data_IF_371553680452
#
_entry.id   IF_371553680452
#
_cell.length_a   1.000
_cell.length_b   1.000
_cell.length_c   1.000
_cell.angle_alpha   90.00
_cell.angle_beta   90.00
_cell.angle_gamma   90.00
#
_symmetry.space_group_name_H-M   'P 1'
#
loop_
_entity.id
_entity.type
_entity.pdbx_description
1 polymer ?
#
# COMPACT_ATOMS: atom_id res chain seq x y z
N UNK A 1 31.81 46.85 2.94
CA UNK A 1 32.66 45.46 3.28
C UNK A 1 31.96 44.52 4.37
N UNK A 2 31.56 45.30 5.30
CA UNK A 2 30.85 44.31 6.59
C UNK A 2 29.43 43.54 6.41
N UNK A 3 28.35 44.16 5.58
CA UNK A 3 27.34 43.55 5.26
C UNK A 3 26.78 42.33 4.64
N UNK A 4 28.07 42.39 3.82
CA UNK A 4 28.34 40.51 2.78
C UNK A 4 28.83 39.94 3.66
N UNK A 5 30.20 40.18 4.49
CA UNK A 5 30.66 38.99 5.07
C UNK A 5 29.72 38.55 6.16
N UNK A 6 28.79 38.98 6.93
CA UNK A 6 27.21 38.91 8.05
C UNK A 6 26.36 38.10 7.21
N UNK A 7 26.16 38.64 5.82
CA UNK A 7 25.32 37.25 5.24
C UNK A 7 25.73 35.86 4.77
N UNK A 8 27.15 36.47 4.27
CA UNK A 8 27.73 34.83 3.95
C UNK A 8 27.82 34.30 5.41
N UNK A 9 28.51 34.51 6.28
CA UNK A 9 28.32 33.86 7.96
C UNK A 9 27.01 33.68 8.31
N UNK A 10 25.87 34.06 8.25
CA UNK A 10 24.45 33.20 8.35
C UNK A 10 24.17 32.51 7.17
N UNK A 11 24.51 32.73 5.96
CA UNK A 11 23.94 31.00 4.96
C UNK A 11 24.97 30.32 5.28
N UNK A 12 26.18 30.39 5.66
CA UNK A 12 27.09 28.83 5.49
C UNK A 12 27.09 28.49 7.52
N UNK A 13 26.12 29.31 8.28
CA UNK A 13 25.99 28.75 9.70
C UNK A 13 24.19 27.65 9.11
N UNK A 14 24.11 29.29 8.32
CA UNK A 14 22.47 28.06 7.95
C UNK A 14 22.62 26.95 7.35
N UNK A 15 23.18 26.63 6.24
CA UNK A 15 23.92 25.86 5.99
C UNK A 15 24.46 24.77 6.29
N UNK A 16 25.67 24.85 7.11
CA UNK A 16 25.95 23.84 8.25
C UNK A 16 25.25 23.14 8.90
N UNK A 17 24.17 24.18 9.80
CA UNK A 17 22.83 23.85 10.72
C UNK A 17 22.08 22.46 9.90
N UNK A 18 21.62 22.71 8.62
CA UNK A 18 21.04 22.08 8.09
C UNK A 18 21.72 20.69 7.52
N UNK A 19 22.58 20.95 6.94
CA UNK A 19 23.31 19.80 6.74
C UNK A 19 23.71 19.17 8.13
N UNK A 20 24.19 19.28 8.95
CA UNK A 20 24.28 18.19 10.55
C UNK A 20 22.83 18.04 10.58
N UNK A 21 21.32 18.86 10.84
CA UNK A 21 20.13 18.46 11.01
C UNK A 21 20.07 17.17 10.12
N UNK A 22 20.34 17.22 8.80
CA UNK A 22 20.22 15.96 7.72
C UNK A 22 21.06 15.02 7.58
N UNK A 23 22.46 15.11 7.98
CA UNK A 23 23.50 14.24 8.02
C UNK A 23 23.14 13.47 9.83
N UNK A 24 22.52 13.69 10.52
CA UNK A 24 22.31 13.56 11.80
C UNK A 24 20.49 12.74 11.97
N UNK A 25 19.35 13.54 10.56
CA UNK A 25 18.27 12.41 9.96
C UNK A 25 18.58 11.00 10.68
N UNK A 26 17.74 10.27 11.16
CA UNK A 26 17.37 8.99 10.97
C UNK A 26 15.65 8.39 10.98
N UNK A 27 15.44 7.44 10.41
CA UNK A 27 14.31 7.24 10.20
C UNK A 27 13.06 6.91 11.39
N UNK A 28 13.42 6.62 12.58
CA UNK A 28 12.54 7.20 13.68
C UNK A 28 12.21 8.20 14.07
N UNK A 29 12.65 9.41 13.56
CA UNK A 29 12.41 10.53 14.09
C UNK A 29 10.77 10.94 13.16
N UNK A 30 11.06 9.75 11.92
CA UNK A 30 9.26 10.30 11.07
C UNK A 30 8.00 9.64 11.81
N UNK A 31 8.39 9.09 12.75
CA UNK A 31 7.55 8.27 13.70
C UNK A 31 7.55 8.48 15.20
N UNK A 32 8.48 9.53 15.62
CA UNK A 32 8.48 9.67 17.05
C UNK A 32 6.87 10.15 17.80
N UNK A 33 6.53 10.58 17.59
CA UNK A 33 5.21 11.26 17.91
C UNK A 33 4.43 10.08 17.63
N UNK A 34 4.37 9.02 16.97
CA UNK A 34 3.01 7.78 16.78
C UNK A 34 3.25 7.14 18.17
N UNK A 35 1.78 6.37 18.17
CA UNK A 35 1.57 5.59 19.17
C UNK A 35 2.09 4.28 18.78
N UNK A 36 2.67 3.37 20.12
CA UNK A 36 2.69 2.28 20.11
C UNK A 36 1.79 1.63 19.04
N UNK A 37 2.07 0.56 18.69
CA UNK A 37 1.11 -0.52 17.84
C UNK A 37 1.20 -1.83 18.34
N UNK A 38 -0.65 -2.18 19.28
CA UNK A 38 -0.73 -3.53 20.30
C UNK A 38 -0.34 -5.05 19.08
N UNK A 39 -0.08 -5.82 20.21
CA UNK A 39 -0.11 -7.01 20.02
C UNK A 39 -0.70 -7.43 18.91
N UNK A 40 -1.94 -7.83 19.23
CA UNK A 40 -3.15 -7.81 17.78
C UNK A 40 -3.00 -7.26 17.13
N UNK A 41 -2.63 -6.11 16.35
CA UNK A 41 -2.25 -5.16 15.47
C UNK A 41 -1.28 -6.11 14.93
N UNK A 42 0.01 -6.23 15.21
CA UNK A 42 1.75 -7.07 15.04
C UNK A 42 1.43 -8.30 14.96
N UNK A 43 0.82 -9.24 15.34
CA UNK A 43 0.44 -10.76 14.76
C UNK A 43 0.24 -11.18 13.88
N UNK A 44 -0.30 -10.68 12.98
CA UNK A 44 -0.23 -10.80 11.27
C UNK A 44 1.04 -10.79 10.58
N UNK A 45 1.79 -9.82 10.75
CA UNK A 45 2.48 -9.00 10.31
C UNK A 45 3.73 -10.18 10.02
N UNK A 46 4.54 -10.82 11.07
CA UNK A 46 5.32 -11.80 10.95
C UNK A 46 5.19 -12.73 9.85
N UNK A 47 3.55 -13.83 9.89
CA UNK A 47 3.16 -14.65 8.91
C UNK A 47 2.96 -14.14 7.55
N UNK A 48 2.59 -12.72 7.66
CA UNK A 48 2.27 -12.46 6.23
C UNK A 48 4.10 -11.98 5.26
N UNK A 49 4.49 -11.97 5.96
CA UNK A 49 5.93 -11.83 5.83
C UNK A 49 6.22 -12.81 5.18
N UNK A 50 6.42 -14.38 6.21
CA UNK A 50 6.31 -15.12 5.98
C UNK A 50 6.40 -15.78 4.40
N UNK A 51 4.60 -15.49 4.51
CA UNK A 51 3.91 -16.24 2.83
C UNK A 51 4.38 -15.31 1.59
N UNK A 52 4.99 -14.01 2.13
CA UNK A 52 5.53 -13.13 0.86
C UNK A 52 6.84 -13.95 0.52
N UNK A 53 7.88 -14.20 1.06
CA UNK A 53 9.54 -14.93 1.65
C UNK A 53 9.26 -16.30 0.61
N UNK A 54 8.43 -17.06 0.92
CA UNK A 54 7.91 -18.04 0.35
C UNK A 54 7.91 -17.93 -1.15
N UNK A 55 7.48 -16.95 -1.77
CA UNK A 55 7.65 -16.70 -3.20
C UNK A 55 9.22 -16.60 -3.83
N UNK A 56 9.93 -15.83 -2.96
CA UNK A 56 11.37 -15.40 -3.20
C UNK A 56 11.94 -17.02 -3.31
N UNK A 57 11.45 -17.99 -2.81
CA UNK A 57 12.10 -19.38 -2.63
C UNK A 57 12.18 -20.14 -4.07
N UNK A 58 12.75 -21.38 -4.28
CA UNK A 58 12.87 -21.57 -6.08
C UNK A 58 12.29 -22.96 -5.55
N UNK A 59 12.15 -23.93 -4.14
CA UNK A 59 11.85 -24.93 -3.56
C UNK A 59 11.47 -24.56 -2.48
N UNK A 60 9.81 -24.58 -2.04
CA UNK A 60 9.57 -24.84 -1.11
C UNK A 60 9.83 -26.04 -0.19
N UNK A 61 10.19 -27.03 -0.64
CA UNK A 61 10.72 -28.23 0.25
C UNK A 61 11.71 -28.30 0.66
N UNK A 62 12.57 -27.30 -0.08
CA UNK A 62 14.19 -27.12 0.23
C UNK A 62 14.32 -25.50 0.47
N UNK A 63 14.09 -24.38 1.63
CA UNK A 63 13.88 -23.34 1.33
C UNK A 63 15.45 -22.78 1.58
N UNK A 64 15.69 -21.96 0.63
CA UNK A 64 17.41 -20.93 0.79
C UNK A 64 17.06 -20.35 1.80
N UNK A 65 16.26 -19.10 2.17
CA UNK A 65 16.24 -18.16 2.58
C UNK A 65 15.12 -18.06 4.07
N UNK A 66 15.33 -19.34 4.59
CA UNK A 66 14.44 -19.51 5.50
C UNK A 66 14.66 -18.64 7.27
N UNK A 67 13.60 -18.07 7.09
CA UNK A 67 13.67 -17.11 8.76
C UNK A 67 13.94 -17.94 9.75
N UNK A 68 14.40 -17.46 11.13
CA UNK A 68 14.64 -17.75 12.72
C UNK A 68 13.28 -18.39 13.08
N UNK A 69 13.25 -19.99 12.61
CA UNK A 69 12.48 -20.63 13.12
C UNK A 69 11.39 -21.09 12.15
N UNK A 70 11.83 -21.09 11.21
CA UNK A 70 10.98 -21.20 9.50
C UNK A 70 10.51 -20.77 9.28
N UNK A 71 9.80 -21.47 8.22
CA UNK A 71 8.78 -20.46 7.45
C UNK A 71 7.20 -20.92 8.60
N UNK A 72 7.03 -21.76 9.20
CA UNK A 72 5.75 -21.85 9.86
C UNK A 72 4.40 -21.87 9.27
N UNK A 73 5.01 -22.13 7.90
CA UNK A 73 3.48 -22.44 7.16
C UNK A 73 3.19 -23.77 6.78
N UNK A 74 1.55 -24.29 6.52
CA UNK A 74 1.53 -25.60 6.34
C UNK A 74 1.97 -25.86 5.00
N UNK A 75 2.26 -26.62 4.20
CA UNK A 75 2.69 -26.70 2.82
C UNK A 75 1.44 -26.90 2.08
N UNK A 76 0.26 -27.98 2.60
CA UNK A 76 -0.83 -28.06 1.89
C UNK A 76 -1.65 -26.94 1.76
N UNK A 77 -1.34 -25.72 2.62
CA UNK A 77 -2.22 -24.82 2.24
C UNK A 77 -1.59 -23.88 0.68
N UNK A 78 -0.44 -24.42 0.28
CA UNK A 78 -0.05 -23.89 -0.87
C UNK A 78 -1.23 -24.50 -2.07
N UNK A 79 -2.06 -23.41 -2.06
CA UNK A 79 -2.86 -23.80 -3.90
C UNK A 79 -2.15 -23.49 -5.02
N UNK A 80 -1.64 -22.17 -5.16
CA UNK A 80 -0.87 -22.20 -6.60
C UNK A 80 0.57 -21.38 -5.77
N UNK A 81 1.62 -21.46 -7.34
CA UNK A 81 2.75 -21.04 -6.84
C UNK A 81 2.65 -20.69 -8.66
N UNK A 82 3.23 -19.28 -9.03
CA UNK A 82 3.47 -18.93 -10.34
C UNK A 82 4.55 -18.45 -10.55
N UNK A 83 5.88 -18.99 -11.34
CA UNK A 83 7.08 -18.41 -11.35
C UNK A 83 7.12 -17.94 -12.76
N UNK A 84 8.01 -16.96 -13.22
CA UNK A 84 8.38 -16.22 -13.90
C UNK A 84 8.15 -16.46 -15.25
N UNK A 85 8.16 -17.93 -15.62
CA UNK A 85 8.03 -19.07 -16.88
C UNK A 85 6.65 -18.99 -17.02
N UNK A 86 5.90 -18.91 -15.81
CA UNK A 86 4.30 -19.16 -15.94
C UNK A 86 3.82 -17.65 -16.41
N UNK A 87 4.37 -16.62 -16.41
CA UNK A 87 3.70 -14.69 -16.79
C UNK A 87 4.13 -14.94 -18.17
N UNK A 88 2.86 -14.64 -18.85
CA UNK A 88 3.48 -14.06 -20.13
C UNK A 88 3.98 -12.89 -20.14
N UNK A 89 4.76 -12.57 -21.52
CA UNK A 89 5.01 -11.12 -21.30
C UNK A 89 5.62 -10.27 -19.95
N UNK A 90 5.75 -11.28 -18.85
CA UNK A 90 6.22 -10.49 -17.34
C UNK A 90 5.21 -9.36 -16.93
N UNK A 91 4.06 -9.91 -17.25
CA UNK A 91 2.91 -8.59 -16.93
C UNK A 91 2.81 -8.31 -15.63
N UNK A 92 3.62 -9.38 -14.76
CA UNK A 92 3.79 -9.14 -12.86
C UNK A 92 4.56 -10.15 -12.77
N UNK A 93 5.17 -9.75 -11.42
CA UNK A 93 6.20 -10.48 -10.41
C UNK A 93 5.61 -11.91 -10.14
N UNK A 94 6.49 -12.73 -9.79
CA UNK A 94 5.59 -14.10 -9.05
C UNK A 94 5.16 -14.18 -8.38
N UNK A 95 3.98 -14.54 -8.23
CA UNK A 95 3.24 -14.72 -6.92
C UNK A 95 2.73 -16.07 -6.24
N UNK A 96 2.18 -16.33 -5.32
CA UNK A 96 1.51 -17.19 -4.44
C UNK A 96 -0.04 -17.04 -3.77
N UNK A 97 -0.42 -17.98 -4.16
CA UNK A 97 -1.61 -18.31 -3.16
C UNK A 97 -1.85 -19.29 -1.97
N UNK A 98 -1.91 -19.05 -1.55
CA UNK A 98 -1.85 -19.95 0.19
C UNK A 98 -3.26 -19.72 0.97
N UNK A 99 -3.05 -20.80 1.43
CA UNK A 99 -4.49 -20.95 2.55
C UNK A 99 -4.23 -21.18 3.77
N UNK A 100 -4.00 -19.99 4.83
CA UNK A 100 -3.79 -20.24 6.04
C UNK A 100 -4.99 -20.56 6.63
N UNK A 101 -5.35 -22.16 6.99
CA UNK A 101 -6.59 -22.45 7.92
C UNK A 101 -6.75 -22.32 9.33
N UNK A 102 -5.13 -22.04 9.73
CA UNK A 102 -5.14 -21.87 11.43
C UNK A 102 -5.89 -20.50 11.53
N UNK A 103 -5.46 -19.24 10.57
CA UNK A 103 -5.55 -18.02 10.68
C UNK A 103 -7.49 -17.52 10.05
N UNK A 104 -7.38 -18.24 9.35
CA UNK A 104 -9.06 -18.55 8.59
C UNK A 104 -8.94 -17.20 7.35
N UNK A 105 -7.45 -17.14 6.51
CA UNK A 105 -6.66 -16.49 5.53
C UNK A 105 -6.62 -17.12 4.45
N UNK A 106 -7.16 -16.44 3.18
CA UNK A 106 -6.88 -16.32 1.79
C UNK A 106 -5.87 -15.93 1.27
N UNK A 107 -4.65 -15.53 1.74
CA UNK A 107 -3.12 -15.04 1.42
C UNK A 107 -3.33 -15.28 -0.52
N UNK A 108 -3.41 -13.65 -1.14
CA UNK A 108 -2.29 -13.66 -2.29
C UNK A 108 -1.38 -12.81 -2.04
N UNK A 109 -0.34 -13.68 -2.31
CA UNK A 109 1.69 -13.39 -2.13
C UNK A 109 2.02 -12.55 -3.53
N UNK A 110 2.22 -11.58 -3.37
CA UNK A 110 3.48 -11.25 -4.43
C UNK A 110 4.74 -10.60 -4.17
N UNK A 111 5.53 -10.95 -4.89
CA UNK A 111 6.98 -10.87 -4.26
C UNK A 111 7.28 -9.60 -5.13
N UNK A 112 8.93 -8.90 -4.85
CA UNK A 112 8.99 -7.95 -5.13
C UNK A 112 10.11 -8.15 -6.11
N UNK A 113 10.99 -6.81 -7.07
CA UNK A 113 11.61 -6.71 -8.13
C UNK A 113 12.91 -7.90 -7.53
N UNK A 114 13.12 -8.29 -9.03
CA UNK A 114 14.21 -9.31 -9.39
C UNK A 114 14.70 -8.38 -10.50
N UNK A 115 15.99 -7.94 -9.57
CA UNK A 115 17.25 -7.19 -10.43
C UNK A 115 17.65 -7.62 -11.67
N UNK A 116 17.62 -9.03 -11.80
CA UNK A 116 17.60 -9.65 -13.28
C UNK A 116 16.68 -9.26 -13.96
N UNK A 117 15.25 -9.44 -13.61
CA UNK A 117 14.40 -9.00 -14.61
C UNK A 117 13.43 -7.97 -15.01
N UNK A 118 14.26 -7.73 -16.19
CA UNK A 118 13.83 -6.47 -17.18
C UNK A 118 12.17 -6.43 -17.25
N UNK A 119 11.63 -7.53 -16.89
CA UNK A 119 9.88 -7.20 -17.05
C UNK A 119 9.37 -6.58 -15.61
N UNK A 120 10.30 -6.76 -14.46
CA UNK A 120 9.70 -6.40 -13.44
C UNK A 120 10.08 -4.53 -13.30
N UNK A 121 12.03 -4.22 -13.79
CA UNK A 121 11.49 -2.99 -14.51
C UNK A 121 10.52 -2.50 -15.26
N UNK A 122 10.49 -2.93 -16.22
CA UNK A 122 9.05 -2.26 -16.79
C UNK A 122 7.58 -2.11 -16.65
N UNK A 123 7.12 -2.98 -15.73
CA UNK A 123 6.09 -2.26 -14.46
C UNK A 123 6.29 -1.52 -13.87
N UNK A 124 7.41 -1.41 -13.61
CA UNK A 124 8.20 -0.21 -12.12
C UNK A 124 8.26 1.29 -12.77
N UNK A 125 8.52 0.94 -13.95
CA UNK A 125 8.67 2.24 -14.63
C UNK A 125 8.09 2.48 -15.91
N UNK A 126 6.64 1.79 -15.93
CA UNK A 126 5.62 2.22 -16.59
C UNK A 126 4.52 3.36 -16.02
N UNK A 127 5.05 4.47 -15.42
CA UNK A 127 4.80 5.82 -14.68
C UNK A 127 5.06 7.15 -15.04
N UNK A 128 4.42 7.19 -16.26
CA UNK A 128 4.32 8.56 -16.28
C UNK A 128 3.79 9.36 -15.34
N UNK A 129 3.76 10.50 -14.57
CA UNK A 129 3.32 11.14 -13.42
C UNK A 129 2.17 12.11 -14.39
N UNK A 130 1.01 11.66 -13.45
CA UNK A 130 -0.90 11.75 -13.64
C UNK A 130 -1.14 11.14 -14.50
N UNK A 131 -0.50 10.32 -15.30
CA UNK A 131 -0.96 9.19 -16.42
C UNK A 131 -1.98 8.67 -15.99
N UNK A 132 -2.20 8.06 -14.48
CA UNK A 132 -3.39 7.65 -13.99
C UNK A 132 -4.35 7.86 -13.28
N UNK A 133 -5.18 8.45 -13.30
CA UNK A 133 -6.41 8.72 -12.50
C UNK A 133 -7.40 7.23 -12.06
N UNK A 134 -7.56 7.20 -10.62
CA UNK A 134 -8.58 5.69 -10.04
C UNK A 134 -9.20 6.30 -8.87
N UNK A 135 -10.36 6.10 -9.19
CA UNK A 135 -10.71 6.24 -7.69
C UNK A 135 -11.20 7.90 -6.94
N UNK A 136 -11.00 8.58 -8.10
CA UNK A 136 -11.05 10.28 -7.39
C UNK A 136 -9.20 10.49 -7.34
N UNK A 137 -8.29 9.45 -7.46
CA UNK A 137 -7.02 10.33 -7.22
C UNK A 137 -5.96 9.61 -8.34
N UNK A 138 -5.00 9.58 -8.42
CA UNK A 138 -3.69 8.86 -8.96
C UNK A 138 -3.29 7.80 -8.75
N UNK A 139 -2.88 7.05 -9.60
CA UNK A 139 -2.09 5.75 -9.15
C UNK A 139 -1.39 5.55 -9.76
N UNK A 140 -0.28 4.77 -9.76
CA UNK A 140 0.70 4.21 -10.26
C UNK A 140 0.42 3.52 -11.78
N UNK A 141 0.88 3.61 -13.07
CA UNK A 141 -0.02 3.25 -14.21
C UNK A 141 0.64 1.67 -14.42
N UNK A 142 1.93 1.21 -14.13
CA UNK A 142 2.52 -0.32 -14.14
C UNK A 142 1.91 -1.54 -13.31
N UNK A 143 1.91 -0.36 -11.98
CA UNK A 143 1.61 -1.33 -10.97
C UNK A 143 -0.27 -1.74 -10.66
N UNK A 144 -1.17 -0.14 -11.32
CA UNK A 144 -2.38 -0.73 -11.70
C UNK A 144 -2.79 -1.73 -12.87
N UNK A 145 -1.98 -2.03 -13.88
CA UNK A 145 -1.63 -3.00 -14.92
C UNK A 145 -1.57 -4.23 -14.32
N UNK A 146 -0.95 -4.61 -13.41
CA UNK A 146 -0.07 -6.28 -13.18
C UNK A 146 -1.41 -5.98 -12.14
N UNK A 147 -2.13 -5.44 -11.31
CA UNK A 147 -2.90 -5.53 -10.33
C UNK A 147 -4.42 -6.08 -11.07
N UNK A 148 -4.65 -5.28 -12.24
CA UNK A 148 -5.64 -6.00 -12.93
C UNK A 148 -5.44 -6.88 -13.89
N UNK A 149 -4.34 -7.30 -14.25
CA UNK A 149 -4.18 -8.70 -14.70
C UNK A 149 -3.80 -9.65 -13.86
N UNK A 150 -3.47 -9.40 -12.33
CA UNK A 150 -3.56 -10.71 -11.65
C UNK A 150 -5.05 -10.93 -11.46
N UNK A 151 -5.86 -10.38 -10.93
CA UNK A 151 -7.24 -10.20 -11.03
C UNK A 151 -8.01 -10.99 -11.96
N UNK A 152 -7.62 -10.92 -13.09
CA UNK A 152 -8.30 -11.41 -14.48
C UNK A 152 -8.20 -12.83 -14.57
N UNK A 153 -6.38 -13.18 -14.07
CA UNK A 153 -6.21 -14.42 -14.01
C UNK A 153 -6.75 -15.06 -12.64
N UNK A 154 -6.77 -14.62 -11.73
CA UNK A 154 -7.25 -15.14 -10.06
C UNK A 154 -8.50 -15.69 -9.64
N UNK A 155 -9.42 -13.86 -9.95
CA UNK A 155 -10.59 -14.34 -9.26
C UNK A 155 -11.32 -15.20 -9.54
N UNK A 156 -11.57 -16.13 -10.09
CA UNK A 156 -12.12 -17.20 -10.24
C UNK A 156 -11.66 -18.10 -9.25
N UNK A 157 -10.25 -18.65 -9.30
CA UNK A 157 -10.02 -19.26 -7.91
C UNK A 157 -10.07 -18.96 -6.42
N UNK A 158 -9.62 -17.44 -6.33
CA UNK A 158 -10.04 -16.49 -5.31
C UNK A 158 -11.44 -17.03 -4.63
N UNK A 159 -12.25 -16.79 -6.05
CA UNK A 159 -13.97 -17.02 -5.47
C UNK A 159 -13.82 -18.32 -5.03
N UNK A 160 -13.67 -19.05 -5.88
CA UNK A 160 -13.97 -20.72 -5.58
C UNK A 160 -13.66 -20.86 -4.16
N UNK A 161 -12.74 -20.01 -3.40
CA UNK A 161 -11.65 -20.61 -2.50
C UNK A 161 -12.75 -20.06 -1.40
N UNK A 162 -13.18 -18.80 -1.52
CA UNK A 162 -13.73 -18.20 -0.41
C UNK A 162 -15.53 -18.95 -0.62
N UNK A 163 -15.86 -19.71 -1.27
CA UNK A 163 -17.44 -20.55 -1.43
C UNK A 163 -16.76 -21.87 -0.65
N UNK A 164 -15.57 -22.53 -0.68
CA UNK A 164 -15.73 -24.21 -0.30
C UNK A 164 -14.98 -23.50 0.95
N UNK A 165 -14.61 -22.64 1.41
CA UNK A 165 -14.36 -22.32 2.85
C UNK A 165 -14.76 -21.69 3.66
N UNK A 166 -15.86 -21.44 3.14
CA UNK A 166 -16.96 -20.34 3.99
C UNK A 166 -16.77 -18.81 4.39
N UNK A 167 -17.96 -18.03 4.88
CA UNK A 167 -17.99 -17.05 4.96
C UNK A 167 -16.99 -16.27 6.75
N UNK A 168 -15.96 -16.58 7.08
CA UNK A 168 -15.75 -17.17 8.11
C UNK A 168 -13.85 -16.34 7.68
N UNK A 169 -13.85 -16.70 6.03
CA UNK A 169 -12.35 -16.65 5.74
C UNK A 169 -11.99 -15.33 4.93
N UNK A 170 -10.69 -14.88 5.61
CA UNK A 170 -10.57 -13.23 5.04
C UNK A 170 -9.96 -13.61 3.94
N UNK A 171 -9.74 -12.29 2.87
CA UNK A 171 -9.23 -12.16 1.59
C UNK A 171 -7.94 -11.23 2.13
N UNK A 172 -6.65 -11.08 2.10
CA UNK A 172 -5.37 -11.01 2.15
C UNK A 172 -4.65 -10.90 1.23
N UNK A 173 -4.32 -9.66 0.54
CA UNK A 173 -3.28 -9.11 -0.28
C UNK A 173 -2.02 -8.76 0.35
N UNK A 174 -0.78 -9.54 -0.12
CA UNK A 174 0.56 -9.14 0.41
C UNK A 174 1.57 -9.12 -0.35
N UNK A 175 2.31 -7.94 -0.68
CA UNK A 175 3.34 -8.04 -0.86
C UNK A 175 4.68 -7.17 -0.50
N UNK A 176 5.75 -7.63 -1.25
CA UNK A 176 6.64 -6.80 -0.90
C UNK A 176 7.29 -5.90 -1.90
N UNK A 177 7.73 -4.62 -1.63
CA UNK A 177 8.81 -3.68 -2.83
C UNK A 177 7.55 -3.03 -3.92
N UNK A 178 8.02 -4.12 -4.58
CA UNK A 178 6.85 -3.66 -5.93
C UNK A 178 5.83 -4.28 -5.94
N UNK A 179 5.94 -5.76 -5.48
CA UNK A 179 4.82 -6.73 -5.49
C UNK A 179 3.64 -5.75 -4.20
N UNK A 180 4.25 -5.14 -3.44
CA UNK A 180 3.42 -4.55 -2.26
C UNK A 180 2.58 -3.23 -3.06
N UNK A 181 2.90 -2.55 -4.19
CA UNK A 181 1.87 -1.94 -4.44
C UNK A 181 0.86 -2.07 -5.60
N UNK A 182 1.31 -3.30 -6.32
CA UNK A 182 0.68 -4.56 -6.72
C UNK A 182 -0.67 -4.85 -6.08
N UNK A 183 -0.43 -5.33 -4.66
CA UNK A 183 -1.24 -5.71 -3.52
C UNK A 183 -2.40 -5.00 -3.13
N UNK A 184 -1.74 -3.37 -2.88
CA UNK A 184 -2.47 -2.38 -2.24
C UNK A 184 -3.16 -1.65 -3.41
N UNK A 185 -2.97 -2.09 -4.97
CA UNK A 185 -3.64 -1.65 -5.87
C UNK A 185 -5.15 -2.39 -6.04
N UNK A 186 -4.64 -3.91 -6.31
CA UNK A 186 -5.81 -4.84 -5.92
C UNK A 186 -6.23 -4.74 -5.02
N UNK A 187 -6.08 -3.95 -4.00
CA UNK A 187 -7.27 -4.31 -2.46
C UNK A 187 -8.08 -3.55 -2.78
N UNK A 188 -7.74 -1.77 -3.07
CA UNK A 188 -8.59 -1.04 -3.88
C UNK A 188 -10.08 -1.87 -4.75
N UNK A 189 -9.07 -2.15 -6.25
CA UNK A 189 -10.22 -2.95 -6.66
C UNK A 189 -11.09 -3.72 -6.36
N UNK A 190 -11.02 -4.80 -5.42
CA UNK A 190 -11.56 -5.61 -5.04
C UNK A 190 -12.43 -4.99 -3.79
N UNK A 191 -11.90 -4.01 -2.98
CA UNK A 191 -12.80 -3.47 -2.32
C UNK A 191 -13.86 -2.21 -2.84
N UNK A 192 -13.82 -2.22 -4.07
CA UNK A 192 -14.95 -1.51 -4.62
C UNK A 192 -15.53 -2.20 -6.06
N UNK A 193 -15.17 -3.07 -5.61
CA UNK A 193 -16.01 -4.56 -6.71
C UNK A 193 -16.40 -5.47 -5.75
N UNK A 194 -16.49 -5.23 -4.45
CA UNK A 194 -16.83 -7.05 -3.60
C UNK A 194 -18.01 -7.28 -4.06
N UNK A 195 -18.83 -7.19 -4.91
CA UNK A 195 -19.97 -8.11 -5.61
C UNK A 195 -19.19 -9.27 -6.32
N UNK A 196 -17.90 -8.72 -6.90
CA UNK A 196 -17.17 -9.94 -8.10
C UNK A 196 -16.83 -11.23 -6.92
N UNK A 197 -16.79 -11.22 -5.35
CA UNK A 197 -16.41 -12.26 -4.75
C UNK A 197 -17.58 -12.25 -3.60
N UNK A 198 -19.00 -12.46 -4.24
CA UNK A 198 -19.60 -12.71 -3.66
C UNK A 198 -19.87 -11.93 -2.42
N UNK A 199 -20.01 -10.54 -2.57
CA UNK A 199 -20.41 -9.91 -1.76
C UNK A 199 -19.52 -9.49 -0.16
N UNK A 200 -18.31 -10.03 -0.41
CA UNK A 200 -16.76 -10.07 0.59
C UNK A 200 -17.28 -9.11 1.69
N UNK A 201 -17.36 -8.67 2.98
CA UNK A 201 -17.61 -7.85 3.75
C UNK A 201 -16.09 -6.85 3.65
N UNK A 202 -16.16 -5.43 3.38
CA UNK A 202 -14.89 -4.75 3.35
C UNK A 202 -13.84 -5.04 4.60
N UNK A 203 -14.70 -5.40 6.13
CA UNK A 203 -14.13 -5.85 6.81
C UNK A 203 -13.46 -6.93 7.31
N UNK A 204 -13.59 -7.72 5.78
CA UNK A 204 -12.76 -9.71 5.44
C UNK A 204 -12.02 -9.21 4.44
N UNK A 205 -11.97 -8.50 4.10
CA UNK A 205 -10.46 -7.38 3.19
C UNK A 205 -8.98 -6.92 3.74
N UNK A 206 -8.01 -7.78 3.56
CA UNK A 206 -6.98 -6.93 4.23
C UNK A 206 -5.90 -6.77 3.39
N UNK A 207 -4.87 -6.17 3.45
CA UNK A 207 -3.79 -5.77 2.93
C UNK A 207 -2.53 -5.39 3.40
N UNK A 208 -1.57 -6.14 2.85
CA UNK A 208 -0.15 -5.82 3.93
C UNK A 208 0.90 -5.20 2.74
N UNK A 209 1.50 -4.30 2.71
CA UNK A 209 2.44 -3.60 2.03
C UNK A 209 3.64 -3.81 2.45
N UNK A 210 4.36 -4.66 2.01
CA UNK A 210 5.96 -4.45 3.08
C UNK A 210 6.52 -4.22 1.94
N UNK A 211 7.95 -2.95 2.56
CA UNK A 211 8.50 -2.05 1.78
C UNK A 211 8.36 -1.38 1.65
N UNK A 212 6.55 -0.48 1.29
CA UNK A 212 6.51 -0.31 -0.23
C UNK A 212 6.96 0.37 -0.85
N UNK A 213 6.72 0.42 -2.49
CA UNK A 213 6.67 1.35 -3.63
C UNK A 213 5.86 2.56 -3.04
N UNK A 214 5.69 3.54 -3.59
CA UNK A 214 4.60 5.00 -3.44
C UNK A 214 4.12 4.16 -4.76
N UNK A 215 2.58 4.15 -4.67
CA UNK A 215 1.83 3.60 -5.62
C UNK A 215 0.35 4.55 -5.82
N UNK A 216 0.03 5.38 -5.14
CA UNK A 216 -1.04 6.06 -5.24
C UNK A 216 -1.07 7.64 -4.41
N UNK A 217 -2.34 8.52 -4.47
CA UNK A 217 -1.96 9.87 -3.94
C UNK A 217 -2.57 9.69 -2.78
N UNK A 218 -2.45 11.35 -1.80
CA UNK A 218 -2.35 11.02 -0.25
C UNK A 218 -4.17 11.11 -0.01
N UNK A 219 -5.10 11.05 -0.95
CA UNK A 219 -6.21 10.84 -0.54
C UNK A 219 -7.20 9.30 -0.71
N UNK A 220 -6.32 8.85 -1.64
CA UNK A 220 -6.29 7.84 -1.55
C UNK A 220 -5.27 6.66 -0.24
N UNK A 221 -4.29 6.85 -0.16
CA UNK A 221 -4.01 6.62 0.96
C UNK A 221 -4.36 6.71 2.34
N UNK A 222 -5.25 7.73 2.25
CA UNK A 222 -5.79 8.03 3.48
C UNK A 222 -7.38 7.12 3.57
N UNK A 223 -8.08 7.13 2.48
CA UNK A 223 -8.85 6.59 2.13
C UNK A 223 -9.30 5.22 2.38
N UNK A 224 -8.26 4.49 2.16
CA UNK A 224 -7.97 3.13 2.00
C UNK A 224 -7.27 2.46 3.72
N UNK A 225 -6.90 3.46 4.33
CA UNK A 225 -5.93 3.27 5.79
C UNK A 225 -6.98 2.22 6.58
N UNK A 226 -7.98 2.00 6.14
CA UNK A 226 -8.80 1.03 6.86
C UNK A 226 -8.10 -0.62 6.85
N UNK A 227 -7.89 -0.88 5.47
CA UNK A 227 -7.53 -2.14 4.68
C UNK A 227 -6.43 -2.33 4.43
N UNK A 228 -5.58 -0.84 4.02
CA UNK A 228 -4.22 -1.30 3.65
C UNK A 228 -2.96 -0.90 4.94
N UNK A 229 -2.52 -1.89 4.92
CA UNK A 229 -1.48 -1.92 6.01
C UNK A 229 -0.08 -1.92 5.66
N UNK A 230 0.80 -0.93 5.69
CA UNK A 230 2.05 -0.71 5.30
C UNK A 230 3.19 -1.01 6.56
N UNK A 231 4.07 -1.69 6.27
CA UNK A 231 5.56 -2.04 7.61
C UNK A 231 6.19 -1.80 6.42
N UNK A 232 6.88 -0.96 7.68
CA UNK A 232 8.63 -0.44 7.15
C UNK A 232 9.62 -0.55 7.94
N UNK A 233 10.57 -0.89 7.74
CA UNK A 233 11.71 -0.96 9.11
C UNK A 233 12.87 0.12 8.68
N UNK A 234 12.67 0.50 9.53
CA UNK A 234 14.16 2.00 10.31
C UNK A 234 14.41 3.12 8.93
N UNK A 235 15.12 2.50 8.14
CA UNK A 235 16.00 3.90 6.83
C UNK A 235 15.19 3.48 5.84
N UNK A 236 14.59 2.93 5.73
CA UNK A 236 14.01 1.95 4.18
C UNK A 236 13.66 2.93 2.76
N UNK A 237 14.36 3.37 1.67
CA UNK A 237 14.39 4.57 1.10
C UNK A 237 13.40 4.30 0.27
N UNK A 238 12.59 3.35 0.05
CA UNK A 238 11.00 3.27 -1.03
C UNK A 238 10.10 3.98 -0.34
N UNK A 239 9.58 3.39 0.66
CA UNK A 239 8.38 4.48 0.79
C UNK A 239 8.68 6.45 1.34
N UNK A 240 9.74 6.45 1.53
CA UNK A 240 10.29 7.93 1.12
C UNK A 240 11.27 8.64 -0.23
N UNK A 241 11.38 7.75 -1.08
CA UNK A 241 11.60 8.43 -2.11
C UNK A 241 10.49 8.84 -3.25
N UNK A 242 10.09 9.98 -3.99
CA UNK A 242 9.60 10.38 -5.22
C UNK A 242 10.37 9.98 -6.45
N UNK A 243 11.80 9.48 -6.20
CA UNK A 243 12.40 9.34 -7.61
C UNK A 243 11.77 8.24 -7.91
N UNK A 244 12.45 8.02 -9.40
CA UNK A 244 12.26 6.99 -10.11
C UNK A 244 13.28 6.20 -10.07
N UNK A 245 12.47 4.98 -10.07
CA UNK A 245 13.59 3.73 -9.17
C UNK A 245 14.27 3.18 -9.81
N UNK A 246 14.51 3.83 -11.41
CA UNK A 246 15.20 3.93 -12.87
C UNK A 246 16.93 3.96 -12.08
N UNK A 247 16.55 5.06 -11.81
CA UNK A 247 17.62 5.92 -11.02
C UNK A 247 18.31 5.48 -9.85
N UNK A 248 17.57 5.39 -9.18
CA UNK A 248 17.85 4.58 -7.90
C UNK A 248 18.92 3.38 -8.19
N UNK A 249 17.94 1.85 -8.83
CA UNK A 249 18.76 0.90 -9.06
C UNK A 249 19.77 1.13 -10.29
N UNK A 250 20.17 1.81 -11.24
CA UNK A 250 20.93 1.78 -12.03
C UNK A 250 22.59 3.19 -11.27
N UNK A 251 22.16 3.45 -9.93
CA UNK A 251 23.08 4.24 -9.77
C UNK A 251 23.41 3.58 -8.53
N UNK A 252 24.00 1.75 -8.94
CA UNK A 252 24.17 1.45 -7.44
C UNK A 252 26.09 1.58 -6.96
N UNK A 253 26.78 2.13 -7.91
CA UNK A 253 27.96 2.84 -7.86
C UNK A 253 28.15 3.62 -6.61
N UNK A 254 27.34 4.45 -6.51
CA UNK A 254 27.10 5.83 -5.71
C UNK A 254 26.05 6.01 -5.14
N UNK A 255 24.80 5.03 -5.07
CA UNK A 255 23.92 5.55 -4.48
C UNK A 255 23.81 6.40 -3.18
N UNK A 256 25.01 6.13 -2.09
CA UNK A 256 24.77 7.54 -1.23
C UNK A 256 24.57 8.76 -1.74
N UNK A 257 25.82 8.91 -2.71
CA UNK A 257 25.76 10.60 -3.41
C UNK A 257 24.22 10.57 -4.34
N UNK A 258 23.83 9.58 -5.11
CA UNK A 258 22.74 9.69 -5.47
C UNK A 258 21.54 10.07 -4.70
N UNK A 259 21.23 9.40 -3.20
CA UNK A 259 20.43 9.84 -2.39
C UNK A 259 20.53 11.35 -1.92
N UNK A 260 21.43 11.85 -1.53
CA UNK A 260 22.18 12.89 -1.16
C UNK A 260 21.75 14.17 -2.13
N UNK A 261 21.99 13.77 -3.62
CA UNK A 261 21.25 14.50 -4.64
C UNK A 261 20.10 14.80 -4.54
N UNK A 262 18.93 13.92 -4.85
CA UNK A 262 17.93 13.51 -4.17
C UNK A 262 17.42 14.37 -2.90
N UNK A 263 17.87 14.15 -1.67
CA UNK A 263 17.65 14.76 -0.69
C UNK A 263 17.35 16.19 -0.29
N UNK A 264 18.58 17.07 -0.86
CA UNK A 264 19.11 18.56 -1.71
C UNK A 264 17.66 18.84 -2.28
N UNK A 265 17.58 18.17 -3.59
CA UNK A 265 16.33 18.83 -4.49
C UNK A 265 15.35 18.95 -4.18
N UNK A 266 14.78 17.68 -3.21
CA UNK A 266 13.82 17.57 -1.76
C UNK A 266 13.27 18.92 -0.88
N UNK A 267 14.61 19.14 -0.32
CA UNK A 267 14.50 20.19 0.30
C UNK A 267 14.25 21.36 -0.02
N UNK A 268 14.15 22.02 -0.94
CA UNK A 268 13.79 23.02 -1.95
C UNK A 268 12.69 23.18 -2.19
N UNK A 269 11.95 21.66 -2.25
CA UNK A 269 10.52 22.06 -2.83
C UNK A 269 9.55 22.41 -1.18
N UNK A 270 8.76 23.67 -1.60
CA UNK A 270 7.91 23.76 0.06
C UNK A 270 7.07 23.18 -0.45
N UNK A 271 6.30 22.33 1.63
CA UNK A 271 5.61 21.45 1.84
C UNK A 271 4.10 21.88 1.22
N UNK A 272 3.54 23.40 1.00
CA UNK A 272 2.39 23.51 0.02
C UNK A 272 2.33 23.38 -1.39
N UNK A 273 3.34 23.32 -1.67
CA UNK A 273 4.02 22.76 -3.56
C UNK A 273 3.92 21.21 -3.41
N UNK A 274 3.87 20.37 -2.11
CA UNK A 274 3.85 19.01 -2.30
C UNK A 274 2.74 18.73 -2.25
N UNK A 275 1.85 19.17 -1.43
CA UNK A 275 0.14 19.02 -1.25
C UNK A 275 -0.36 19.13 -1.71
N UNK A 276 -0.38 20.75 -2.93
CA UNK A 276 -1.11 20.66 -3.81
C UNK A 276 -1.22 19.46 -5.04
N UNK A 277 0.12 19.11 -5.15
CA UNK A 277 0.36 18.17 -6.62
C UNK A 277 -0.80 17.06 -6.28
N UNK A 278 -1.70 16.91 -6.90
CA UNK A 278 -2.57 15.86 -6.86
C UNK A 278 -1.62 14.54 -6.75
N UNK A 279 -0.92 14.46 -8.12
CA UNK A 279 -0.10 13.49 -8.97
C UNK A 279 0.96 13.14 -8.30
N UNK A 280 0.95 13.74 -6.80
CA UNK A 280 2.63 12.90 -6.32
C UNK A 280 1.96 11.71 -5.50
N UNK A 281 2.45 10.69 -5.66
CA UNK A 281 2.48 9.10 -5.13
C UNK A 281 3.14 9.18 -3.80
N UNK A 282 2.33 8.22 -3.05
CA UNK A 282 2.18 8.13 -1.63
C UNK A 282 2.29 6.32 -1.30
N UNK A 283 3.13 6.22 0.24
CA UNK A 283 3.21 4.80 0.62
C UNK A 283 1.85 4.65 0.84
N UNK A 284 0.80 3.50 0.58
CA UNK A 284 -0.43 3.27 0.94
C UNK A 284 -0.85 3.20 2.42
N UNK A 285 -2.43 3.62 2.45
CA UNK A 285 -2.53 3.25 3.94
C UNK A 285 -2.07 3.61 5.25
N UNK A 286 -2.36 2.64 6.59
CA UNK A 286 -1.87 2.88 7.69
C UNK A 286 -0.15 2.40 7.80
N UNK A 287 0.26 3.39 8.34
CA UNK A 287 2.28 2.81 8.30
C UNK A 287 2.49 2.15 9.94
N UNK A 288 2.71 1.03 9.90
CA UNK A 288 3.38 0.33 10.74
C UNK A 288 5.15 0.56 10.57
N UNK A 289 5.75 1.31 11.83
CA UNK A 289 6.99 1.47 11.36
C UNK A 289 8.07 1.33 13.05
N UNK A 290 9.04 -0.06 12.22
CA UNK A 290 9.64 -0.95 13.33
C UNK A 290 10.88 -0.11 12.94
N UNK A 291 10.92 0.31 14.71
CA UNK A 291 12.50 1.55 14.94
C UNK A 291 13.44 0.34 15.82
N UNK A 292 14.23 -0.27 15.02
CA UNK A 292 15.14 -1.17 16.36
C UNK A 292 16.40 -0.31 16.63
N UNK A 293 16.87 1.04 15.96
CA UNK A 293 18.04 1.89 16.08
C UNK A 293 17.80 3.20 16.32
N UNK A 294 18.57 3.87 16.92
CA UNK A 294 18.47 5.81 17.12
C UNK A 294 20.06 5.66 17.14
N UNK A 295 19.83 7.48 16.71
CA UNK A 295 20.82 8.02 16.52
C UNK A 295 21.98 8.38 17.46
N UNK A 296 23.15 8.39 17.32
CA UNK A 296 24.48 8.28 18.18
C UNK A 296 24.67 7.46 19.18
N UNK A 297 23.61 6.22 18.96
CA UNK A 297 23.77 4.92 19.84
C UNK A 297 24.71 3.68 18.88
N UNK A 298 25.40 3.24 19.08
CA UNK A 298 25.61 1.88 18.48
C UNK A 298 25.43 0.79 19.15
N UNK A 299 24.70 0.05 17.84
CA UNK A 299 23.94 -1.20 18.44
C UNK A 299 22.60 -1.35 18.18
N UNK A 300 21.86 -2.48 18.10
CA UNK A 300 20.45 -2.68 17.77
C UNK A 300 19.87 -2.94 19.11
N UNK A 301 18.50 -2.21 19.47
CA UNK A 301 17.79 -2.20 20.37
C UNK A 301 16.52 -2.74 20.32
N UNK A 302 15.64 -3.40 21.13
CA UNK A 302 14.73 -4.15 21.52
C UNK A 302 13.80 -3.35 20.12
N UNK A 303 13.14 -3.92 19.34
CA UNK A 303 12.63 -3.31 18.42
C UNK A 303 11.14 -2.83 18.84
N UNK A 304 10.65 -1.68 18.71
CA UNK A 304 9.84 -0.82 18.78
C UNK A 304 8.71 -0.53 17.20
N UNK A 305 7.10 -0.94 17.26
CA UNK A 305 6.47 -1.07 16.33
C UNK A 305 5.55 0.23 16.58
N UNK A 306 5.36 1.40 15.47
CA UNK A 306 4.49 2.57 15.76
C UNK A 306 3.66 2.69 14.80
N UNK A 307 2.80 3.04 15.05
CA UNK A 307 1.55 2.93 13.93
C UNK A 307 0.64 4.39 14.13
N UNK A 308 0.68 4.81 12.57
CA UNK A 308 -0.46 6.29 12.28
C UNK A 308 -0.90 5.84 10.66
N UNK A 309 -1.58 7.19 10.64
CA UNK A 309 -1.92 7.31 9.05
C UNK A 309 -1.75 8.72 9.25
N UNK A 310 -0.48 8.77 7.96
CA UNK A 310 0.12 10.22 8.31
C UNK A 310 0.30 10.93 7.27
N UNK A 311 -1.06 11.76 7.60
CA UNK A 311 -1.63 13.02 6.65
C UNK A 311 -0.44 14.38 6.85
N UNK A 312 0.29 14.33 8.31
CA UNK A 312 1.22 15.61 8.21
C UNK A 312 2.67 14.77 8.43
N UNK A 313 3.48 15.02 7.84
CA UNK A 313 4.84 14.51 7.95
C UNK A 313 5.36 13.73 6.48
N UNK A 314 4.05 12.52 6.60
CA UNK A 314 3.94 12.27 5.47
C UNK A 314 4.53 10.78 4.95
N UNK A 315 5.41 10.49 6.11
CA UNK A 315 7.14 9.53 5.86
C UNK A 315 7.99 9.73 4.41
N UNK A 316 8.02 11.43 4.40
CA UNK A 316 8.09 11.36 2.94
C UNK A 316 9.94 11.82 3.33
N UNK A 317 10.76 11.86 4.70
CA UNK A 317 11.95 12.19 4.51
C UNK A 317 12.94 11.10 4.30
N UNK A 318 13.76 11.41 2.72
CA UNK A 318 14.71 11.02 2.36
C UNK A 318 15.91 10.42 3.85
N UNK A 319 16.43 9.15 4.29
CA UNK A 319 17.06 9.36 5.51
C UNK A 319 18.42 8.38 4.77
N UNK A 320 19.48 9.79 4.99
CA UNK A 320 20.48 8.72 4.34
C UNK A 320 21.63 8.07 5.27
N UNK A 321 21.48 7.08 5.06
CA UNK A 321 22.00 5.80 5.78
C UNK A 321 22.50 4.76 5.10
N UNK A 322 23.56 3.81 5.31
CA UNK A 322 24.43 2.88 4.77
C UNK A 322 23.62 1.46 4.99
N UNK A 323 22.92 1.72 5.92
CA UNK A 323 21.87 0.40 6.65
C UNK A 323 20.20 0.45 5.16
N UNK A 324 20.51 1.63 4.66
CA UNK A 324 19.33 1.38 3.98
C UNK A 324 18.67 0.28 2.58
N UNK A 325 19.52 -0.41 2.16
CA UNK A 325 19.13 -1.28 1.83
C UNK A 325 19.07 -2.67 2.33
N UNK A 326 19.71 -2.69 3.74
CA UNK A 326 19.09 -3.87 4.38
C UNK A 326 17.55 -4.01 5.16
N UNK A 327 17.35 -2.44 5.56
CA UNK A 327 16.36 -2.19 6.06
C UNK A 327 14.97 -2.63 4.52
N UNK A 328 15.17 -2.70 3.78
CA UNK A 328 14.14 -2.87 2.52
C UNK A 328 14.05 -4.28 2.57
N UNK A 329 14.91 -5.45 3.06
CA UNK A 329 15.05 -6.08 3.13
C UNK A 329 13.80 -7.25 3.75
N UNK A 330 13.29 -7.82 3.11
CA UNK A 330 12.02 -8.25 3.59
C UNK A 330 12.11 -9.67 4.86
N UNK A 331 13.55 -10.31 4.49
CA UNK A 331 13.93 -11.19 5.58
C UNK A 331 14.03 -10.33 6.93
N UNK A 332 14.72 -8.93 7.30
CA UNK A 332 14.98 -8.77 8.02
C UNK A 332 13.75 -7.24 8.75
N UNK A 333 12.76 -7.61 7.62
CA UNK A 333 11.50 -6.67 8.36
C UNK A 333 10.38 -7.91 9.15
N UNK A 334 10.72 -9.33 8.79
CA UNK A 334 10.00 -10.45 9.12
C UNK A 334 10.77 -10.49 10.98
N UNK A 335 11.98 -10.33 10.46
CA UNK A 335 12.72 -10.82 12.33
C UNK A 335 12.40 -10.44 12.99
N UNK A 336 12.88 -8.48 12.39
CA UNK A 336 12.49 -7.66 13.29
C UNK A 336 10.99 -7.29 14.01
N UNK A 337 9.79 -7.52 12.73
CA UNK A 337 8.69 -7.89 12.99
C UNK A 337 8.58 -9.02 14.68
N UNK A 338 9.15 -10.06 14.25
CA UNK A 338 8.81 -11.18 15.09
C UNK A 338 9.53 -11.26 16.48
N UNK A 339 10.67 -10.36 16.66
CA UNK A 339 11.13 -10.05 17.86
C UNK A 339 10.09 -9.08 18.34
N UNK A 340 9.62 -7.90 17.45
CA UNK A 340 8.86 -7.28 18.48
C UNK A 340 7.58 -7.71 19.39
N UNK A 341 6.82 -8.49 17.92
CA UNK A 341 6.29 -9.74 18.68
C UNK A 341 6.41 -10.38 19.62
N UNK A 342 7.06 -11.31 19.94
CA UNK A 342 7.88 -11.95 20.98
C UNK A 342 7.90 -11.01 22.43
N UNK A 343 8.63 -9.59 22.33
CA UNK A 343 8.47 -8.83 23.59
C UNK A 343 7.24 -8.28 24.13
N UNK A 344 6.22 -8.03 23.07
CA UNK A 344 5.00 -7.69 23.35
C UNK A 344 4.21 -8.87 23.93
N UNK A 345 4.40 -10.12 23.77
CA UNK A 345 3.59 -11.49 24.21
C UNK A 345 4.45 -11.69 25.80
N UNK A 346 5.33 -11.51 25.49
CA UNK A 346 6.29 -11.71 26.98
C UNK A 346 6.00 -10.85 28.18
N UNK A 347 6.01 -9.47 27.92
CA UNK A 347 5.56 -8.45 28.86
C UNK A 347 4.04 -8.71 29.32
N UNK A 348 3.20 -9.03 28.44
CA UNK A 348 1.41 -9.56 28.42
C UNK A 348 1.58 -10.93 28.97
N UNK A 349 1.38 -11.86 29.63
CA UNK A 349 1.22 -12.71 29.69
C UNK A 349 0.35 -13.40 29.74
N UNK A 350 -1.02 -12.43 29.34
CA UNK A 350 -2.79 -13.16 29.29
C UNK A 350 -3.12 -11.97 28.17
N UNK A 351 -3.56 -12.09 27.44
CA UNK A 351 -4.35 -11.83 25.63
C UNK A 351 -5.06 -10.61 26.72
N UNK A 352 -5.08 -9.48 26.31
CA UNK A 352 -5.74 -8.01 26.77
C UNK A 352 -7.45 -8.47 26.89
N UNK A 353 -7.89 -8.11 27.92
CA UNK A 353 -9.27 -8.19 28.20
C UNK A 353 -10.25 -8.36 26.84
N UNK A 354 -11.51 -8.08 26.59
CA UNK A 354 -12.12 -8.00 25.32
C UNK A 354 -12.59 -6.79 25.24
N UNK A 355 -12.80 -5.80 26.29
CA UNK A 355 -13.48 -4.66 26.51
C UNK A 355 -11.81 -4.10 26.04
N UNK A 356 -10.78 -3.61 26.25
CA UNK A 356 -9.70 -3.39 25.42
C UNK A 356 -9.06 -3.20 23.80
N UNK A 357 -10.14 -4.80 23.40
CA UNK A 357 -9.63 -4.94 22.40
C UNK A 357 -10.94 -4.07 21.23
N UNK A 358 -12.14 -4.38 22.41
CA UNK A 358 -12.75 -3.22 22.17
C UNK A 358 -12.77 -1.67 21.63
N UNK A 359 -11.76 -1.11 22.66
CA UNK A 359 -11.81 -0.09 22.73
C UNK A 359 -10.48 0.42 21.76
N UNK A 360 -9.46 -0.25 21.46
CA UNK A 360 -8.35 0.09 19.98
C UNK A 360 -9.15 -0.03 19.16
N UNK A 361 -10.52 -0.85 18.65
CA UNK A 361 -10.57 -0.93 17.52
C UNK A 361 -11.96 0.15 16.92
N UNK A 362 -12.05 0.82 18.62
CA UNK A 362 -13.02 2.15 18.17
C UNK A 362 -11.83 3.30 18.36
N UNK A 363 -10.78 2.93 19.15
CA UNK A 363 -9.56 4.16 18.28
C UNK A 363 -9.05 4.09 17.00
N UNK A 364 -8.97 2.60 16.52
CA UNK A 364 -8.68 2.75 14.90
C UNK A 364 -9.16 3.57 13.96
N UNK A 365 -10.79 3.29 14.08
CA UNK A 365 -11.96 3.78 13.15
C UNK A 365 -12.05 5.30 13.76
N UNK A 366 -11.96 6.08 14.88
CA UNK A 366 -11.88 7.37 15.21
C UNK A 366 -10.41 7.44 14.26
N UNK A 367 -9.42 7.03 14.67
CA UNK A 367 -7.87 7.79 14.03
C UNK A 367 -8.40 7.70 12.53
N UNK A 368 -8.95 6.69 11.86
CA UNK A 368 -8.89 7.23 10.28
C UNK A 368 -9.92 8.20 9.97
N UNK A 369 -11.36 8.27 10.92
CA UNK A 369 -12.31 9.24 10.42
C UNK A 369 -11.17 10.95 10.59
N UNK A 370 -10.64 10.79 11.83
CA UNK A 370 -9.86 11.74 12.06
C UNK A 370 -8.49 12.23 10.87
N UNK A 371 -8.16 11.31 10.34
CA UNK A 371 -7.29 11.35 9.37
C UNK A 371 -7.87 11.79 8.06
N UNK A 372 -8.90 11.17 7.38
CA UNK A 372 -9.50 12.23 6.64
C UNK A 372 -10.25 13.46 7.01
N UNK A 373 -11.21 13.91 7.82
CA UNK A 373 -11.40 15.09 8.35
C UNK A 373 -9.91 16.23 8.20
N UNK A 374 -8.57 15.51 8.35
CA UNK A 374 -7.34 16.34 8.45
C UNK A 374 -7.17 16.39 7.08
N UNK A 375 -7.19 15.23 6.11
CA UNK A 375 -6.74 15.54 4.99
C UNK A 375 -7.85 16.22 3.94
N UNK A 376 -9.22 16.92 4.19
CA UNK A 376 -9.97 17.58 3.80
C UNK A 376 -9.31 19.08 4.28
N UNK A 377 -9.17 19.25 5.92
CA UNK A 377 -8.76 20.24 6.29
C UNK A 377 -7.33 21.17 5.91
N UNK A 378 -6.24 20.17 5.09
CA UNK A 378 -5.49 20.64 4.37
C UNK A 378 -5.72 20.89 2.86
N UNK A 379 -6.69 21.13 2.87
CA UNK A 379 -7.37 20.89 1.21
C UNK A 379 -6.60 19.56 -0.28
N UNK A 380 -6.43 18.72 0.53
CA UNK A 380 -5.83 17.81 -0.35
C UNK A 380 -6.45 17.50 -1.50
N UNK A 381 -6.21 17.42 -2.83
CA UNK A 381 -7.34 17.23 -3.85
C UNK A 381 -8.12 16.10 -3.72
N UNK A 382 -9.50 15.92 -4.09
CA UNK A 382 -10.43 15.14 -3.81
C UNK A 382 -10.79 14.42 -2.69
N UNK A 383 -9.76 14.42 -2.00
CA UNK A 383 -10.06 14.36 -0.12
C UNK A 383 -11.67 14.70 0.14
N UNK A 384 -12.06 13.86 0.44
CA UNK A 384 -13.54 13.40 0.88
C UNK A 384 -14.10 13.11 2.40
N UNK A 385 -14.73 13.57 3.24
CA UNK A 385 -15.23 13.16 4.81
C UNK A 385 -16.27 12.02 4.15
N UNK A 386 -16.19 11.42 5.30
CA UNK A 386 -17.02 10.46 5.68
C UNK A 386 -18.46 10.64 6.01
N UNK A 387 -19.35 11.27 4.79
CA UNK A 387 -20.51 11.49 5.27
C UNK A 387 -21.19 10.18 5.27
N UNK A 388 -21.69 9.51 5.92
CA UNK A 388 -22.65 8.28 6.83
C UNK A 388 -23.35 8.06 5.65
N UNK A 389 -23.39 7.56 4.58
CA UNK A 389 -23.84 6.77 3.51
C UNK A 389 -23.21 5.23 3.91
N UNK A 390 -23.54 4.67 5.12
CA UNK A 390 -23.85 3.44 5.41
C UNK A 390 -25.11 3.34 5.35
N UNK A 391 -25.95 2.91 4.62
CA UNK A 391 -27.68 3.36 4.87
C UNK A 391 -28.38 3.70 3.74
N UNK A 392 -27.88 2.99 2.85
CA UNK A 392 -28.93 3.36 1.09
C UNK A 392 -28.75 1.63 1.09
N UNK A 393 -29.38 0.56 1.05
CA UNK A 393 -29.56 -0.36 0.25
C UNK A 393 -30.67 0.37 -1.07
N UNK A 394 -29.92 0.68 -2.06
CA UNK A 394 -30.76 0.61 -3.44
C UNK A 394 -31.81 0.00 -3.60
N UNK A 395 -33.03 0.26 -3.57
CA UNK A 395 -34.05 -0.33 -3.95
C UNK A 395 -33.85 0.33 -5.32
N UNK A 396 -33.38 -0.37 -6.65
CA UNK A 396 -33.64 -0.25 -7.98
C UNK A 396 -35.54 0.06 -7.99
N UNK A 397 -35.28 1.21 -8.40
CA UNK A 397 -37.07 2.39 -9.08
C UNK A 397 -36.99 1.00 -10.52
N UNK A 398 -37.93 0.70 -10.43
CA UNK A 398 -38.45 -0.38 -11.58
C UNK A 398 -38.43 0.59 -13.03
N UNK A 399 -38.36 0.74 -14.00
CA UNK A 399 -38.28 1.21 -14.85
C UNK A 399 -39.95 1.43 -15.57
N UNK A 400 -40.67 2.30 -15.63
CA UNK A 400 -42.24 1.82 -15.94
C UNK A 400 -42.12 1.71 -17.22
N UNK A 401 -43.24 1.67 -17.87
CA UNK A 401 -43.14 0.95 -19.36
C UNK A 401 -43.45 2.25 -20.30
N UNK A 402 -42.39 1.37 -21.09
CA UNK A 402 -42.70 1.85 -22.64
C UNK A 402 -43.07 0.61 -23.68
N UNK A 403 -44.08 0.75 -24.24
CA UNK A 403 -44.36 -0.36 -25.54
C UNK A 403 -43.64 -1.44 -25.76
N UNK A 404 -44.37 -2.52 -26.09
CA UNK A 404 -44.26 -4.00 -26.96
C UNK A 404 -43.87 -3.39 -28.61
N UNK A 405 -42.42 -3.86 -29.05
CA UNK A 405 -42.48 -3.98 -30.14
C UNK A 405 -42.04 -5.60 -30.40
N UNK A 406 -42.06 -6.54 -30.45
CA UNK A 406 -41.65 -7.75 -31.10
C UNK A 406 -40.57 -7.79 -31.82
N UNK A 407 -38.93 -8.30 -31.31
CA UNK A 407 -38.21 -9.34 -32.17
C UNK A 407 -37.68 -10.36 -31.24
N UNK A 408 -37.78 -11.16 -31.67
CA UNK A 408 -37.37 -12.87 -31.40
C UNK A 408 -35.74 -12.92 -31.67
N UNK A 409 -35.13 -12.83 -31.04
CA UNK A 409 -33.65 -13.43 -30.59
C UNK A 409 -33.24 -14.08 -29.34
N UNK A 410 -32.97 -15.80 -29.44
CA UNK A 410 -32.15 -16.25 -28.31
C UNK A 410 -30.81 -15.79 -28.09
N UNK A 411 -30.92 -15.52 -26.91
CA UNK A 411 -29.20 -15.72 -26.35
C UNK A 411 -28.81 -16.13 -24.98
N UNK A 412 -28.60 -17.42 -25.32
CA UNK A 412 -27.96 -18.36 -24.17
C UNK A 412 -27.04 -17.33 -22.65
N UNK A 413 -27.32 -17.74 -21.87
CA UNK A 413 -26.97 -17.43 -20.40
C UNK A 413 -25.32 -18.05 -20.41
N UNK A 414 -24.31 -17.25 -21.23
CA UNK A 414 -23.00 -17.29 -21.13
C UNK A 414 -22.45 -17.22 -19.33
N UNK A 415 -22.23 -17.94 -18.91
CA UNK A 415 -20.91 -17.84 -17.91
C UNK A 415 -19.72 -16.62 -18.10
N UNK A 416 -19.99 -15.82 -18.01
CA UNK A 416 -19.27 -14.76 -18.63
C UNK A 416 -18.15 -14.89 -17.34
N UNK A 417 -17.32 -14.83 -17.89
CA UNK A 417 -16.09 -14.48 -16.95
C UNK A 417 -15.15 -13.07 -16.74
N UNK A 418 -15.45 -12.14 -15.63
CA UNK A 418 -14.99 -10.87 -14.92
C UNK A 418 -13.94 -10.57 -15.88
N UNK A 419 -13.85 -9.30 -16.44
CA UNK A 419 -13.05 -8.90 -17.50
C UNK A 419 -13.27 -7.56 -16.36
N UNK A 420 -11.68 -7.21 -15.56
CA UNK A 420 -11.40 -6.24 -15.06
C UNK A 420 -10.90 -5.01 -15.49
N UNK A 421 -10.42 -5.01 -16.50
CA UNK A 421 -10.30 -4.18 -17.35
C UNK A 421 -11.24 -3.05 -17.67
N UNK A 422 -12.79 -3.95 -18.26
CA UNK A 422 -13.86 -3.62 -18.07
C UNK A 422 -14.42 -2.44 -17.17
N UNK A 423 -14.11 -2.97 -15.71
CA UNK A 423 -14.49 -2.36 -14.63
C UNK A 423 -13.46 -1.70 -13.61
N UNK A 424 -12.21 -1.60 -14.31
CA UNK A 424 -11.81 -0.77 -13.76
C UNK A 424 -11.74 0.56 -14.82
N UNK A 425 -11.76 0.22 -15.91
CA UNK A 425 -12.49 1.58 -16.75
C UNK A 425 -13.76 2.04 -16.22
N UNK A 426 -14.63 1.28 -15.52
CA UNK A 426 -16.19 1.82 -14.82
C UNK A 426 -15.88 3.06 -13.77
N UNK A 427 -14.55 2.58 -13.05
CA UNK A 427 -13.57 3.39 -12.27
C UNK A 427 -12.91 4.75 -12.42
N UNK A 428 -12.55 5.12 -13.93
CA UNK A 428 -12.61 6.10 -14.49
C UNK A 428 -13.73 7.26 -15.44
N UNK A 429 -13.62 8.25 -14.75
CA UNK A 429 -14.60 9.16 -14.78
C UNK A 429 -14.12 9.90 -16.02
N UNK A 430 -15.27 10.30 -17.40
CA UNK A 430 -14.97 10.34 -18.57
C UNK A 430 -15.48 12.06 -18.31
N UNK A 431 -14.86 13.22 -18.97
CA UNK A 431 -15.83 14.63 -19.48
C UNK A 431 -15.24 14.69 -21.07
N UNK A 432 -16.28 15.53 -21.22
CA UNK A 432 -17.02 15.64 -22.62
C UNK A 432 -15.98 16.12 -23.40
N UNK A 433 -15.11 16.54 -22.99
CA UNK A 433 -13.88 16.49 -24.25
C UNK A 433 -12.82 15.31 -24.61
N UNK A 434 -12.91 13.94 -23.81
CA UNK A 434 -12.17 12.75 -24.04
C UNK A 434 -11.29 13.08 -23.27
N UNK A 435 -11.29 13.87 -22.04
CA UNK A 435 -10.61 13.64 -20.85
C UNK A 435 -11.56 13.24 -19.90
N UNK A 436 -10.52 13.01 -18.34
CA UNK A 436 -11.76 11.98 -17.59
C UNK A 436 -12.03 13.13 -16.37
N UNK A 437 -13.41 13.46 -16.37
CA UNK A 437 -13.93 14.70 -14.69
C UNK A 437 -15.29 13.62 -14.00
N UNK A 438 -15.36 13.96 -12.76
CA UNK A 438 -16.32 13.57 -11.94
C UNK A 438 -17.98 13.48 -11.87
N UNK A 439 -18.36 12.18 -11.52
CA UNK A 439 -19.77 12.38 -11.63
C UNK A 439 -20.77 12.84 -11.10
N UNK A 440 -20.12 13.58 -9.92
CA UNK A 440 -21.08 14.84 -9.45
C UNK A 440 -21.40 16.15 -9.54
N UNK A 441 -20.59 16.17 -10.33
CA UNK A 441 -20.62 17.79 -11.03
C UNK A 441 -21.77 17.97 -12.24
N UNK A 442 -22.53 16.38 -12.60
CA UNK A 442 -23.89 16.85 -13.90
C UNK A 442 -25.33 17.06 -13.16
N UNK A 443 -24.58 16.26 -11.49
CA UNK A 443 -26.21 17.28 -11.09
C UNK A 443 -26.55 18.15 -10.27
N UNK A 444 -25.85 18.85 -10.54
CA UNK A 444 -25.66 20.68 -10.59
C UNK A 444 -26.23 21.59 -11.54
N UNK A 445 -25.85 21.34 -12.42
CA UNK A 445 -25.90 21.83 -13.56
C UNK A 445 -27.26 21.90 -14.61
N UNK A 446 -28.30 20.68 -14.18
CA UNK A 446 -29.31 20.43 -14.51
C UNK A 446 -30.64 21.16 -13.86
N UNK A 447 -30.56 21.59 -12.60
CA UNK A 447 -31.40 22.21 -11.65
C UNK A 447 -31.38 23.66 -11.81
N UNK A 448 -30.72 24.46 -12.68
CA UNK A 448 -30.78 25.79 -13.03
C UNK A 448 -31.59 26.31 -14.18
N UNK A 449 -31.94 25.63 -15.20
CA UNK A 449 -32.91 25.96 -16.13
C UNK A 449 -33.99 25.11 -16.26
N UNK A 450 -35.09 24.74 -15.14
CA UNK A 450 -36.05 25.04 -15.38
C UNK A 450 -37.27 26.07 -14.82
#
# INVERSE_FOLDING_TARGET
>A
MSVACGLECVVCLGCSRWAWKRLTYVGAYDSETWPPATDEELKPIPRVCRAVLAVYEEDLASPRYQPAGGYRMDPSGVVKRVPYDQIPNGSCPPYLIYVDREHKEIILAVRGLNLVRESDYKVLLDNRLGRQMFDGGYVHHGLLQAATWLLNRETDTLRHLLVELGSEYKLVFAGHSLGSGIAALMTIIVVNHRNQFGGIPRSQIRCYAIAPARCMSLNLAVKYADVINSVILQDDFLPRTATPLEYIFGSIFCFPCFLFLVCMRDTFIPEKKKLADPRRLYAPGRMYHIVERKFCRCGRYPPVVRTAIPVEGRFEHIVLSCSTTSDHGIVWIEREAQKALDLLTDMQPTTPPPQQQMDRKQSLEKEHKDALERAVSLNIPHAVTVTTEEGSEGTEAAPDKVQETAATSNSSRSNGRTNWDDLVEKLFTRSESGNLVLNKDINISTSATA
#
